data_IF_451002393724
#
_entry.id   IF_451002393724
#
_cell.length_a   1.000
_cell.length_b   1.000
_cell.length_c   1.000
_cell.angle_alpha   90.00
_cell.angle_beta   90.00
_cell.angle_gamma   90.00
#
_symmetry.space_group_name_H-M   'P 1'
#
loop_
_entity.id
_entity.type
_entity.pdbx_description
1 polymer ?
#
# COMPACT_ATOMS: atom_id res chain seq x y z
N UNK A 1 -10.49 10.05 -15.53
CA UNK A 1 -10.27 8.73 -16.50
C UNK A 1 -10.51 7.29 -15.17
N UNK A 2 -10.97 5.88 -16.12
CA UNK A 2 -10.82 5.03 -15.08
C UNK A 2 -9.60 4.16 -15.82
N UNK A 3 -8.12 3.91 -15.13
CA UNK A 3 -6.94 3.69 -15.62
C UNK A 3 -6.49 2.33 -14.81
N UNK A 4 -7.03 1.31 -16.07
CA UNK A 4 -6.41 -0.20 -15.36
C UNK A 4 -4.44 -0.37 -14.87
N UNK A 5 -4.44 -0.57 -13.70
CA UNK A 5 -2.65 -0.85 -13.59
C UNK A 5 -2.73 -2.30 -12.96
N UNK A 6 -1.26 -2.80 -13.61
CA UNK A 6 -0.66 -4.39 -13.43
C UNK A 6 0.62 -4.17 -13.36
N UNK A 7 1.05 -4.46 -12.14
CA UNK A 7 2.55 -4.75 -12.05
C UNK A 7 2.49 -6.04 -12.89
N UNK A 8 3.70 -6.25 -13.93
CA UNK A 8 3.86 -7.69 -14.39
C UNK A 8 4.74 -8.81 -13.42
N UNK A 9 3.91 -9.79 -14.21
CA UNK A 9 4.56 -11.30 -13.57
C UNK A 9 3.66 -10.84 -11.98
N UNK A 10 4.15 -12.45 -12.06
CA UNK A 10 3.22 -12.68 -9.97
C UNK A 10 4.35 -13.56 -9.70
N UNK A 11 4.19 -14.01 -8.17
CA UNK A 11 5.69 -14.35 -7.41
C UNK A 11 5.56 -16.03 -8.12
N UNK A 12 4.97 -16.56 -8.47
CA UNK A 12 4.71 -18.32 -9.23
C UNK A 12 5.56 -17.78 -10.72
N UNK A 13 5.21 -16.35 -11.21
CA UNK A 13 5.35 -16.42 -12.32
C UNK A 13 6.35 -15.10 -12.84
N UNK A 14 7.47 -15.63 -12.33
CA UNK A 14 8.60 -14.24 -11.98
C UNK A 14 8.66 -13.81 -13.10
N UNK A 15 9.12 -12.18 -13.17
CA UNK A 15 9.90 -11.79 -14.57
C UNK A 15 11.76 -11.57 -14.28
N UNK A 16 12.16 -10.99 -15.09
CA UNK A 16 13.66 -10.84 -15.19
C UNK A 16 14.01 -10.85 -13.68
N UNK A 17 15.53 -11.31 -13.96
CA UNK A 17 16.36 -11.46 -12.43
C UNK A 17 17.45 -10.89 -13.09
N UNK A 18 18.13 -9.86 -12.34
CA UNK A 18 19.60 -9.13 -12.60
C UNK A 18 20.06 -8.90 -11.32
N UNK A 19 20.71 -7.70 -11.03
CA UNK A 19 21.09 -6.85 -10.06
C UNK A 19 20.00 -6.75 -9.30
N UNK A 20 18.67 -6.72 -9.70
CA UNK A 20 17.39 -6.34 -8.85
C UNK A 20 16.55 -7.52 -9.40
N UNK A 21 15.70 -7.45 -8.59
CA UNK A 21 14.26 -8.71 -9.40
C UNK A 21 13.03 -7.60 -9.73
N UNK A 22 12.49 -8.26 -11.21
CA UNK A 22 11.34 -7.38 -11.99
C UNK A 22 10.37 -7.21 -11.27
N UNK A 23 9.98 -8.47 -10.42
CA UNK A 23 8.79 -8.65 -9.82
C UNK A 23 8.76 -8.02 -8.83
N UNK A 24 9.94 -7.99 -7.80
CA UNK A 24 10.09 -6.85 -6.17
C UNK A 24 9.85 -5.64 -6.56
N UNK A 25 10.77 -5.03 -7.82
CA UNK A 25 10.51 -3.56 -7.88
C UNK A 25 9.51 -2.97 -8.46
N UNK A 26 9.02 -4.06 -9.78
CA UNK A 26 7.87 -3.32 -9.94
C UNK A 26 6.43 -3.03 -9.10
N UNK A 27 6.58 -4.05 -8.26
CA UNK A 27 5.62 -3.93 -6.96
C UNK A 27 5.56 -2.80 -6.50
N UNK A 28 6.96 -2.13 -6.43
CA UNK A 28 7.34 -0.67 -6.00
C UNK A 28 6.54 0.41 -6.72
N UNK A 29 6.81 0.19 -8.25
CA UNK A 29 6.66 1.73 -8.79
C UNK A 29 5.33 1.61 -8.83
N UNK A 30 4.65 0.45 -9.35
CA UNK A 30 3.29 0.35 -9.33
C UNK A 30 2.06 0.73 -8.36
N UNK A 31 2.61 0.98 -7.13
CA UNK A 31 2.01 0.58 -5.85
C UNK A 31 2.49 2.53 -5.82
N UNK A 32 3.06 3.20 -6.45
CA UNK A 32 3.61 4.49 -6.23
C UNK A 32 2.58 5.06 -7.38
N UNK A 33 2.87 4.58 -8.73
CA UNK A 33 1.98 4.68 -9.70
C UNK A 33 0.38 4.77 -9.27
N UNK A 34 -0.17 3.53 -8.39
CA UNK A 34 -1.51 4.35 -8.12
C UNK A 34 -2.07 5.27 -7.45
N UNK A 35 -0.70 5.22 -5.98
CA UNK A 35 -0.70 6.58 -5.63
C UNK A 35 -0.99 8.21 -5.93
N UNK A 36 -0.37 7.92 -6.96
CA UNK A 36 -0.02 9.44 -7.60
C UNK A 36 -1.22 9.21 -8.65
N UNK A 37 -2.14 8.16 -9.01
CA UNK A 37 -3.25 8.79 -10.07
C UNK A 37 -3.93 8.69 -9.53
N UNK A 38 -4.16 8.11 -8.44
CA UNK A 38 -5.59 8.47 -7.48
C UNK A 38 -5.68 10.26 -6.46
N UNK A 39 -4.53 10.79 -6.39
CA UNK A 39 -4.11 11.69 -6.33
C UNK A 39 -4.28 13.03 -7.26
N UNK A 40 -4.38 12.40 -8.12
CA UNK A 40 -4.81 13.28 -9.64
C UNK A 40 -6.41 13.26 -9.75
N UNK A 41 -7.04 12.55 -8.84
CA UNK A 41 -8.48 11.85 -9.33
C UNK A 41 -8.62 11.17 -9.92
N UNK A 42 -7.77 10.08 -10.91
CA UNK A 42 -8.03 9.25 -11.29
C UNK A 42 -8.95 8.23 -10.90
N UNK A 43 -9.86 7.47 -11.40
CA UNK A 43 -10.55 5.95 -10.95
C UNK A 43 -9.16 4.88 -11.01
N UNK A 44 -8.16 4.40 -9.98
CA UNK A 44 -7.16 2.81 -10.71
C UNK A 44 -7.86 2.19 -9.84
N UNK A 45 -7.83 1.14 -11.25
CA UNK A 45 -8.11 -0.29 -10.40
C UNK A 45 -6.88 -1.12 -10.74
N UNK A 46 -6.48 -1.58 -9.49
CA UNK A 46 -5.42 -2.58 -9.53
C UNK A 46 -5.81 -4.26 -10.59
N UNK A 47 -5.27 -4.46 -11.29
CA UNK A 47 -5.40 -5.92 -11.96
C UNK A 47 -4.58 -6.68 -11.83
N UNK A 48 -3.70 -6.75 -11.20
CA UNK A 48 -3.01 -7.79 -10.71
C UNK A 48 -3.24 -8.86 -10.09
N UNK A 49 -2.95 -9.93 -11.31
CA UNK A 49 -3.64 -11.53 -10.21
C UNK A 49 -2.55 -11.75 -9.20
N UNK A 50 -3.36 -12.73 -8.65
CA UNK A 50 -2.16 -13.53 -7.48
C UNK A 50 -1.55 -14.61 -8.05
N UNK A 51 -1.08 -15.21 -6.81
CA UNK A 51 0.45 -16.75 -7.65
C UNK A 51 -0.73 -17.39 -8.87
N UNK A 52 -0.26 -17.11 -9.91
CA UNK A 52 -1.22 -18.20 -11.21
C UNK A 52 0.47 -18.26 -12.12
N UNK A 53 0.19 -19.65 -13.10
CA UNK A 53 1.04 -19.18 -14.42
C UNK A 53 1.05 -18.32 -14.85
N UNK A 54 2.00 -18.23 -16.03
CA UNK A 54 2.35 -17.31 -16.86
C UNK A 54 1.53 -16.64 -17.51
N UNK A 55 0.36 -17.82 -18.42
CA UNK A 55 -0.68 -17.26 -18.82
C UNK A 55 -2.35 -16.89 -18.47
N UNK A 56 -2.01 -17.98 -17.56
CA UNK A 56 -3.38 -17.11 -16.47
C UNK A 56 -3.11 -15.76 -15.98
N UNK A 57 -1.59 -15.28 -15.71
CA UNK A 57 -1.17 -14.20 -15.00
C UNK A 57 -1.67 -13.27 -16.45
N UNK A 58 -1.52 -12.89 -17.60
CA UNK A 58 -1.71 -12.14 -18.37
C UNK A 58 -3.20 -12.11 -18.96
N UNK A 59 -4.21 -13.63 -18.56
CA UNK A 59 -5.13 -13.16 -18.71
C UNK A 59 -5.96 -12.73 -17.99
N UNK A 60 -5.71 -12.73 -17.07
CA UNK A 60 -7.02 -12.73 -15.46
C UNK A 60 -6.63 -10.86 -15.76
N UNK A 61 -5.58 -10.67 -15.89
CA UNK A 61 -4.87 -9.03 -15.83
C UNK A 61 -6.20 -8.32 -16.51
N UNK A 62 -5.65 -8.48 -17.88
CA UNK A 62 -6.49 -8.22 -19.54
C UNK A 62 -7.54 -8.70 -19.11
N UNK A 63 -8.33 -8.96 -18.73
CA UNK A 63 -9.77 -9.90 -18.66
C UNK A 63 -10.41 -8.77 -17.56
N UNK A 64 -9.55 -8.67 -16.40
CA UNK A 64 -10.19 -7.64 -15.14
C UNK A 64 -10.35 -6.19 -15.43
N UNK A 65 -9.50 -5.74 -16.45
CA UNK A 65 -9.24 -4.36 -17.16
C UNK A 65 -10.34 -4.49 -18.03
N UNK A 66 -10.91 -4.88 -18.80
CA UNK A 66 -11.93 -5.27 -19.77
C UNK A 66 -13.29 -5.33 -18.78
N UNK A 67 -13.70 -6.14 -18.10
CA UNK A 67 -15.05 -6.69 -17.19
C UNK A 67 -14.94 -4.98 -16.18
N UNK A 68 -13.89 -4.19 -15.76
CA UNK A 68 -14.16 -2.89 -15.09
C UNK A 68 -14.40 -2.08 -16.31
N UNK A 69 -14.44 -1.72 -17.53
CA UNK A 69 -14.43 -0.59 -18.67
C UNK A 69 -13.46 0.23 -18.76
N UNK A 70 -12.11 -0.08 -18.75
CA UNK A 70 -11.52 0.62 -18.49
C UNK A 70 -10.61 1.51 -19.55
N UNK A 71 -10.47 2.89 -19.07
CA UNK A 71 -9.92 3.57 -20.46
C UNK A 71 -8.74 3.82 -21.11
N UNK A 72 -7.59 3.16 -20.05
CA UNK A 72 -6.53 2.87 -20.30
C UNK A 72 -5.72 1.99 -19.81
N UNK A 73 -5.30 0.80 -20.20
CA UNK A 73 -4.41 -0.17 -19.37
C UNK A 73 -2.92 0.09 -19.16
N UNK A 74 -2.03 -0.08 -18.22
CA UNK A 74 -0.99 0.62 -17.92
C UNK A 74 -0.40 -1.11 -17.45
N UNK A 75 0.63 -1.47 -17.49
CA UNK A 75 1.28 -2.65 -17.20
C UNK A 75 3.18 -2.20 -16.94
N UNK A 76 3.51 -2.23 -15.89
CA UNK A 76 4.46 -1.87 -15.57
C UNK A 76 5.78 -3.21 -14.83
N UNK A 77 6.82 -2.84 -16.05
CA UNK A 77 7.83 -4.04 -15.92
C UNK A 77 9.64 -3.54 -15.89
N UNK A 78 10.25 -4.64 -16.11
CA UNK A 78 11.83 -3.60 -15.74
C UNK A 78 12.35 -5.07 -16.93
N UNK A 79 12.80 -4.82 -18.04
CA UNK A 79 13.75 -4.95 -18.94
C UNK A 79 14.77 -5.80 -18.61
N UNK A 80 15.09 -6.77 -19.66
CA UNK A 80 16.70 -7.91 -19.45
C UNK A 80 17.01 -7.78 -20.94
N UNK A 81 18.10 -7.81 -21.48
CA UNK A 81 18.64 -7.98 -22.34
C UNK A 81 19.55 -9.27 -22.57
N UNK A 82 20.55 -8.83 -21.63
CA UNK A 82 22.06 -9.38 -21.19
C UNK A 82 22.06 -10.56 -19.98
N UNK A 83 22.74 -11.10 -19.58
CA UNK A 83 23.29 -11.67 -18.08
C UNK A 83 23.64 -10.61 -17.23
N UNK A 84 24.77 -9.99 -17.80
CA UNK A 84 25.28 -8.50 -16.72
C UNK A 84 25.40 -7.64 -17.97
N UNK A 85 25.44 -6.36 -17.44
CA UNK A 85 25.72 -5.18 -18.39
C UNK A 85 26.31 -4.32 -17.76
N UNK A 86 27.46 -3.80 -17.92
CA UNK A 86 28.14 -2.41 -17.57
C UNK A 86 27.82 -1.21 -17.99
N UNK A 87 26.91 -0.20 -17.46
CA UNK A 87 26.82 0.69 -18.20
C UNK A 87 25.02 1.10 -18.39
N UNK A 88 24.91 2.12 -18.89
CA UNK A 88 23.22 2.40 -18.88
C UNK A 88 22.61 1.45 -20.32
N UNK A 89 21.71 1.29 -20.01
CA UNK A 89 20.70 0.92 -21.28
C UNK A 89 19.20 1.86 -21.71
N UNK A 90 18.34 2.31 -20.01
CA UNK A 90 17.74 3.02 -20.24
C UNK A 90 16.11 2.43 -20.02
N UNK A 91 15.58 3.54 -20.65
CA UNK A 91 13.97 3.04 -19.97
C UNK A 91 13.04 3.00 -21.47
N UNK A 92 11.89 2.50 -22.14
CA UNK A 92 11.26 1.96 -22.73
C UNK A 92 9.68 1.99 -22.68
N UNK A 93 8.97 1.88 -23.60
CA UNK A 93 7.69 1.91 -23.48
C UNK A 93 7.41 0.83 -24.65
N UNK A 94 6.12 0.12 -24.97
CA UNK A 94 5.39 -0.70 -25.97
C UNK A 94 4.08 -0.68 -25.79
N UNK A 95 3.35 -0.74 -27.40
CA UNK A 95 2.51 -0.49 -27.84
C UNK A 95 2.16 -1.56 -28.30
N UNK A 96 0.82 -1.36 -28.91
CA UNK A 96 0.35 -2.47 -30.08
C UNK A 96 0.90 -1.77 -31.65
N UNK A 97 0.38 -0.80 -31.75
CA UNK A 97 1.13 0.04 -32.81
C UNK A 97 0.60 1.56 -32.78
N UNK A 98 0.94 1.98 -33.81
CA UNK A 98 0.71 3.22 -33.71
C UNK A 98 -0.36 4.34 -34.07
N UNK A 99 -0.41 5.59 -34.14
CA UNK A 99 -1.84 6.25 -34.36
C UNK A 99 -2.68 6.22 -33.56
N UNK A 100 -2.61 5.94 -32.42
CA UNK A 100 -3.70 6.06 -31.30
C UNK A 100 -3.00 6.82 -30.02
N UNK A 101 -3.99 6.64 -28.91
CA UNK A 101 -4.00 7.21 -27.89
C UNK A 101 -3.09 6.19 -27.00
N UNK A 102 -2.86 5.11 -27.26
CA UNK A 102 -1.86 4.45 -26.54
C UNK A 102 -0.51 4.62 -27.28
N UNK A 103 0.31 5.42 -28.26
CA UNK A 103 1.51 5.57 -28.65
C UNK A 103 1.57 7.34 -28.31
N UNK A 104 0.27 8.15 -27.70
CA UNK A 104 0.44 9.74 -26.83
C UNK A 104 0.84 9.51 -25.31
N UNK A 105 0.22 8.35 -24.49
CA UNK A 105 0.92 8.01 -23.50
C UNK A 105 1.92 7.63 -22.97
N UNK A 106 2.49 6.48 -24.23
CA UNK A 106 3.68 6.24 -24.23
C UNK A 106 5.07 7.00 -24.52
N UNK A 107 4.59 7.91 -25.35
CA UNK A 107 5.79 8.75 -25.44
C UNK A 107 5.84 9.44 -24.57
N UNK A 108 4.64 10.12 -24.26
CA UNK A 108 4.38 11.30 -22.91
C UNK A 108 5.57 10.04 -21.22
N UNK A 109 4.69 8.90 -21.48
CA UNK A 109 5.66 8.16 -20.18
C UNK A 109 7.46 7.84 -20.28
N UNK A 110 7.83 7.82 -21.27
CA UNK A 110 8.78 7.78 -21.52
C UNK A 110 10.17 8.87 -21.88
N UNK A 111 9.08 9.78 -21.95
CA UNK A 111 9.73 11.39 -22.35
C UNK A 111 10.47 12.12 -20.80
N UNK A 112 8.79 11.75 -20.05
CA UNK A 112 8.81 12.21 -18.44
C UNK A 112 10.23 11.35 -17.86
N UNK A 113 9.63 9.68 -17.78
CA UNK A 113 10.72 8.89 -17.27
C UNK A 113 12.37 9.26 -17.45
N UNK A 114 12.24 9.49 -18.48
CA UNK A 114 14.32 9.75 -19.24
C UNK A 114 14.50 11.26 -18.29
N UNK A 115 13.32 12.13 -18.27
CA UNK A 115 13.91 13.66 -18.39
C UNK A 115 14.17 13.57 -16.49
N UNK A 116 13.32 13.10 -15.93
CA UNK A 116 12.80 13.03 -14.68
C UNK A 116 13.95 12.36 -13.79
N UNK A 117 14.61 11.54 -14.64
CA UNK A 117 15.55 10.18 -13.91
C UNK A 117 16.84 10.24 -14.60
N UNK A 118 17.07 10.76 -15.63
CA UNK A 118 18.38 10.80 -15.86
C UNK A 118 18.53 9.26 -17.01
N UNK A 119 17.40 8.52 -17.08
CA UNK A 119 17.78 6.98 -17.34
C UNK A 119 17.78 7.80 -19.37
N UNK A 120 18.58 6.72 -20.10
CA UNK A 120 18.39 6.85 -21.61
C UNK A 120 16.91 6.67 -22.05
N UNK A 121 16.55 7.77 -22.78
CA UNK A 121 15.29 7.58 -23.70
C UNK A 121 15.29 6.60 -24.67
N UNK A 122 14.74 5.60 -24.72
CA UNK A 122 14.57 4.33 -25.92
C UNK A 122 13.07 4.37 -26.71
N UNK A 123 12.84 5.17 -26.47
CA UNK A 123 11.35 5.90 -27.10
C UNK A 123 10.09 4.59 -27.10
N UNK A 124 9.30 4.97 -27.96
CA UNK A 124 8.08 3.99 -28.12
C UNK A 124 8.37 3.24 -29.22
N UNK A 125 8.26 1.69 -28.86
CA UNK A 125 8.52 0.55 -29.10
C UNK A 125 7.00 0.11 -30.09
N UNK A 126 6.50 -0.65 -30.79
CA UNK A 126 5.79 -1.34 -30.94
C UNK A 126 5.60 -3.07 -31.57
N UNK A 127 5.19 -3.72 -30.51
CA UNK A 127 5.17 -4.93 -30.77
C UNK A 127 3.51 -5.74 -30.35
N UNK A 128 3.18 -5.95 -31.57
CA UNK A 128 2.02 -6.80 -31.60
C UNK A 128 1.63 -8.06 -31.20
N UNK A 129 2.89 -8.92 -30.96
CA UNK A 129 2.23 -10.12 -29.98
C UNK A 129 2.42 -10.10 -28.72
N UNK A 130 2.99 -8.94 -27.76
CA UNK A 130 2.55 -9.40 -26.62
C UNK A 130 0.77 -9.23 -26.05
N UNK A 131 1.11 -10.31 -24.93
CA UNK A 131 -0.16 -10.74 -24.96
C UNK A 131 -1.58 -9.47 -24.68
N UNK A 132 -0.94 -8.89 -23.63
CA UNK A 132 -1.60 -7.71 -22.75
C UNK A 132 -2.02 -6.60 -23.72
N UNK A 133 -0.91 -5.79 -24.86
CA UNK A 133 -1.29 -5.53 -25.91
C UNK A 133 -2.12 -5.43 -26.94
N UNK A 134 -1.49 -6.91 -27.19
CA UNK A 134 -3.01 -7.33 -28.33
C UNK A 134 -4.84 -7.64 -27.58
N UNK A 135 -4.31 -7.73 -26.63
CA UNK A 135 -5.77 -8.74 -25.98
C UNK A 135 -6.71 -7.93 -25.09
N UNK A 136 -6.07 -6.74 -24.75
CA UNK A 136 -6.78 -5.80 -23.83
C UNK A 136 -7.87 -4.78 -25.34
N UNK A 137 -9.12 -3.98 -24.41
CA UNK A 137 -10.08 -3.63 -25.64
C UNK A 137 -9.44 -1.58 -25.29
N UNK A 138 -8.84 -1.62 -24.66
CA UNK A 138 -8.59 -0.13 -24.55
C UNK A 138 -7.16 0.02 -24.66
N UNK A 139 -6.88 1.23 -25.15
CA UNK A 139 -5.34 1.85 -25.02
C UNK A 139 -4.42 1.41 -24.36
N UNK A 140 -3.32 0.66 -24.14
CA UNK A 140 -2.28 -0.08 -23.54
C UNK A 140 -1.39 0.08 -24.23
N UNK A 141 -0.41 0.35 -22.79
CA UNK A 141 0.77 0.73 -22.46
C UNK A 141 1.63 -0.28 -21.63
N UNK A 142 2.57 -1.08 -22.08
CA UNK A 142 3.35 -1.56 -21.20
C UNK A 142 4.89 -0.84 -21.00
N UNK A 143 5.28 -0.52 -19.86
CA UNK A 143 6.87 0.03 -19.33
C UNK A 143 7.62 -0.41 -18.91
N UNK A 144 8.59 -0.32 -19.60
CA UNK A 144 9.90 -0.78 -19.12
C UNK A 144 11.20 -0.07 -18.45
N UNK A 145 10.72 0.43 -17.20
CA UNK A 145 11.04 1.54 -16.08
C UNK A 145 12.65 1.13 -16.13
N UNK A 146 13.37 0.57 -16.37
CA UNK A 146 14.45 0.15 -16.79
C UNK A 146 15.69 -1.50 -17.15
N UNK A 147 16.45 -1.50 -17.10
CA UNK A 147 16.97 -3.01 -17.25
C UNK A 147 17.37 -3.51 -15.77
N UNK A 148 16.97 -4.69 -15.36
CA UNK A 148 17.33 -5.06 -14.16
C UNK A 148 19.12 -5.73 -14.30
N UNK A 149 20.01 -5.97 -15.14
CA UNK A 149 21.11 -6.01 -15.25
C UNK A 149 22.09 -5.18 -15.52
N UNK A 150 21.56 -4.03 -15.70
CA UNK A 150 22.19 -2.79 -16.44
C UNK A 150 22.76 -1.80 -14.93
N UNK A 151 23.88 -1.58 -14.81
CA UNK A 151 24.83 -1.24 -13.52
C UNK A 151 24.43 0.19 -13.14
N UNK A 152 24.52 1.15 -14.35
CA UNK A 152 24.01 2.51 -13.51
C UNK A 152 22.69 2.46 -14.36
N UNK A 153 21.79 1.86 -15.07
CA UNK A 153 19.93 1.74 -14.86
C UNK A 153 19.45 1.67 -13.96
N UNK A 154 20.66 0.99 -12.92
CA UNK A 154 19.67 0.05 -11.70
C UNK A 154 20.60 0.93 -10.14
N UNK A 155 21.05 1.45 -10.59
CA UNK A 155 22.41 2.96 -10.03
C UNK A 155 20.90 4.35 -9.89
N UNK A 156 20.82 4.24 -10.93
CA UNK A 156 19.76 5.43 -11.25
C UNK A 156 18.53 5.00 -10.70
N UNK A 157 17.74 4.25 -10.91
CA UNK A 157 16.81 3.93 -10.43
C UNK A 157 16.68 3.97 -8.69
N UNK A 158 18.13 2.96 -8.04
CA UNK A 158 17.90 3.07 -6.76
C UNK A 158 17.87 4.98 -6.17
N UNK A 159 18.83 5.55 -6.74
CA UNK A 159 18.90 6.71 -6.78
C UNK A 159 17.89 7.71 -6.35
N UNK A 160 17.11 7.41 -7.78
CA UNK A 160 15.76 7.89 -8.02
C UNK A 160 14.58 7.46 -6.68
N UNK A 161 14.67 6.28 -6.90
CA UNK A 161 13.31 5.30 -6.04
C UNK A 161 12.25 5.12 -7.08
N UNK A 162 11.26 4.35 -6.81
CA UNK A 162 10.07 3.58 -7.30
C UNK A 162 9.04 4.66 -7.16
N UNK A 163 8.84 5.65 -6.33
CA UNK A 163 8.03 6.65 -5.39
C UNK A 163 7.83 8.05 -6.58
N UNK A 164 9.23 8.69 -6.79
CA UNK A 164 9.35 9.45 -8.01
C UNK A 164 8.88 9.02 -9.49
N UNK A 165 9.56 7.18 -9.71
CA UNK A 165 9.29 6.84 -10.83
C UNK A 165 7.82 6.96 -11.25
N UNK A 166 6.89 6.35 -9.84
CA UNK A 166 5.65 6.28 -10.28
C UNK A 166 4.75 7.33 -10.86
N UNK A 167 5.34 8.44 -9.92
CA UNK A 167 4.68 10.19 -9.68
C UNK A 167 4.87 10.74 -11.31
N UNK A 168 5.94 10.43 -11.60
CA UNK A 168 6.54 10.69 -13.21
C UNK A 168 5.80 9.77 -14.20
N UNK A 169 5.37 8.50 -13.99
CA UNK A 169 4.28 7.67 -14.87
C UNK A 169 3.21 8.14 -15.23
N UNK A 170 2.47 8.83 -13.61
CA UNK A 170 1.06 9.40 -13.22
C UNK A 170 1.09 10.86 -14.08
N UNK A 171 2.39 11.59 -13.76
CA UNK A 171 2.40 12.85 -13.99
C UNK A 171 2.04 12.93 -15.89
N UNK A 172 3.01 11.99 -16.15
CA UNK A 172 2.72 11.91 -18.18
C UNK A 172 1.28 11.56 -18.49
N UNK A 173 0.41 10.73 -17.85
CA UNK A 173 -0.66 10.67 -17.97
C UNK A 173 -1.62 11.91 -17.35
N UNK A 174 -1.09 12.18 -16.30
CA UNK A 174 -2.39 13.72 -15.91
C UNK A 174 -1.84 14.82 -16.58
N UNK A 175 -0.86 14.88 -17.70
CA UNK A 175 -0.55 16.06 -18.49
C UNK A 175 0.10 16.98 -17.59
N UNK A 176 0.24 17.32 -16.02
CA UNK A 176 0.35 18.31 -15.38
C UNK A 176 1.17 17.64 -14.29
N UNK A 177 2.22 18.83 -13.81
CA UNK A 177 2.99 18.26 -12.36
C UNK A 177 1.68 17.67 -10.79
N UNK A 178 1.40 16.49 -10.52
CA UNK A 178 0.90 16.13 -9.41
C UNK A 178 1.45 16.65 -8.07
N UNK A 179 0.65 18.53 -8.23
CA UNK A 179 1.05 18.61 -6.70
C UNK A 179 0.29 17.96 -5.49
N UNK A 180 1.21 16.79 -4.74
CA UNK A 180 0.91 16.77 -3.35
C UNK A 180 0.58 17.95 -2.57
N UNK A 181 -1.17 18.21 -2.29
CA UNK A 181 -1.49 19.15 -1.55
C UNK A 181 -0.33 19.10 -0.40
N UNK A 182 0.87 19.84 -0.07
CA UNK A 182 1.72 19.69 1.18
C UNK A 182 0.90 21.13 1.69
N UNK A 183 -0.04 20.37 2.47
CA UNK A 183 -0.41 21.29 3.72
C UNK A 183 0.69 20.79 4.91
N UNK A 184 1.36 21.53 5.42
CA UNK A 184 2.59 21.10 6.26
C UNK A 184 2.30 20.09 6.78
N UNK A 185 3.02 19.25 6.04
CA UNK A 185 2.96 17.80 6.68
C UNK A 185 3.71 17.92 8.18
N UNK A 186 3.68 17.79 9.02
CA UNK A 186 4.24 17.93 10.57
C UNK A 186 4.35 16.27 10.28
N UNK A 187 5.62 15.73 10.40
CA UNK A 187 5.86 14.03 11.00
C UNK A 187 4.53 12.87 11.23
N UNK A 188 3.40 13.79 11.28
CA UNK A 188 2.43 12.88 12.06
C UNK A 188 1.16 11.90 10.51
N UNK A 189 1.83 12.54 9.97
CA UNK A 189 0.32 11.84 8.40
C UNK A 189 1.75 10.70 8.09
N UNK A 190 2.87 11.15 7.72
CA UNK A 190 4.01 9.53 6.71
C UNK A 190 3.67 8.65 7.65
N UNK A 191 3.41 8.67 9.50
CA UNK A 191 3.11 7.85 10.35
C UNK A 191 1.81 7.15 10.15
N UNK A 192 0.61 8.09 9.77
CA UNK A 192 -0.41 7.41 9.80
C UNK A 192 -0.54 6.55 8.84
N UNK A 193 -0.14 6.89 7.48
CA UNK A 193 -0.02 6.18 6.32
C UNK A 193 0.40 4.92 6.72
N UNK A 194 1.79 4.73 6.92
CA UNK A 194 2.47 3.40 7.52
C UNK A 194 1.61 2.40 7.95
N UNK A 195 1.05 2.68 9.13
CA UNK A 195 0.14 2.26 9.75
C UNK A 195 -1.43 2.39 9.80
N UNK A 196 -1.64 3.03 8.60
CA UNK A 196 -2.97 2.59 7.68
C UNK A 196 -3.13 1.34 7.10
N UNK A 197 -2.13 0.76 6.39
CA UNK A 197 -2.11 -0.16 5.49
C UNK A 197 -1.19 -2.04 6.32
N UNK A 198 -0.85 -1.68 7.12
CA UNK A 198 0.14 -2.70 7.70
C UNK A 198 -0.99 -3.71 9.16
N UNK A 199 -1.12 -4.59 9.09
CA UNK A 199 -1.82 -5.42 10.26
C UNK A 199 -0.82 -4.91 11.51
N UNK A 200 -1.95 -5.03 12.62
CA UNK A 200 -0.84 -4.72 14.13
C UNK A 200 -1.43 -5.13 14.99
N UNK A 201 -2.08 -6.25 15.23
CA UNK A 201 -2.64 -7.43 15.98
C UNK A 201 -2.55 -8.79 14.82
N UNK A 202 -2.81 -10.20 15.96
CA UNK A 202 -3.09 -11.43 15.74
C UNK A 202 -3.85 -11.99 16.58
N UNK A 203 -5.04 -12.65 15.33
CA UNK A 203 -5.84 -13.60 16.66
C UNK A 203 -4.73 -14.68 17.65
N UNK A 204 -4.85 -14.58 18.59
CA UNK A 204 -4.11 -15.59 19.38
C UNK A 204 -4.58 -17.06 19.89
N UNK A 205 -5.80 -17.24 19.86
CA UNK A 205 -7.12 -18.33 19.92
C UNK A 205 -7.85 -17.64 19.25
N UNK A 206 -9.42 -18.72 18.44
CA UNK A 206 -10.12 -18.73 17.49
C UNK A 206 -11.08 -17.66 18.28
N UNK A 207 -12.11 -16.72 17.42
CA UNK A 207 -12.33 -15.56 17.57
C UNK A 207 -14.00 -14.93 16.94
N UNK A 208 -14.97 -15.18 17.85
CA UNK A 208 -16.16 -14.35 17.00
C UNK A 208 -16.03 -13.36 16.65
N UNK A 209 -16.22 -12.69 15.16
CA UNK A 209 -16.13 -11.24 14.54
C UNK A 209 -17.64 -10.74 14.70
N UNK A 210 -18.07 -10.08 15.34
CA UNK A 210 -19.55 -9.38 15.32
C UNK A 210 -19.86 -8.36 14.79
N UNK A 211 -21.14 -7.69 14.31
CA UNK A 211 -21.75 -6.68 14.16
C UNK A 211 -21.50 -5.69 14.83
N UNK A 212 -21.98 -5.80 16.59
CA UNK A 212 -21.90 -4.83 17.39
C UNK A 212 -20.80 -5.22 18.58
N UNK A 213 -20.43 -4.33 19.64
CA UNK A 213 -19.87 -4.60 21.10
C UNK A 213 -20.78 -5.01 21.88
N UNK A 214 -21.32 -5.75 21.48
CA UNK A 214 -22.65 -5.90 23.10
C UNK A 214 -22.62 -7.46 22.91
N UNK A 215 -23.03 -8.10 23.90
CA UNK A 215 -23.59 -9.01 24.31
C UNK A 215 -24.73 -9.88 23.51
N UNK A 216 -25.81 -9.09 22.78
CA UNK A 216 -26.21 -9.29 21.93
C UNK A 216 -26.26 -9.11 20.57
N UNK A 217 -25.49 -9.68 19.73
CA UNK A 217 -24.59 -10.06 18.58
C UNK A 217 -25.28 -10.88 17.57
N UNK A 218 -25.10 -10.48 16.45
CA UNK A 218 -25.12 -11.08 15.08
C UNK A 218 -23.65 -11.63 14.87
N UNK A 219 -23.42 -13.12 14.85
CA UNK A 219 -22.39 -13.40 14.33
C UNK A 219 -22.26 -13.47 13.00
N UNK A 220 -20.84 -12.87 12.62
CA UNK A 220 -20.77 -12.82 11.08
C UNK A 220 -19.30 -14.01 10.65
N UNK A 221 -19.09 -15.06 11.52
CA UNK A 221 -18.31 -16.02 11.00
C UNK A 221 -17.28 -16.32 12.35
N UNK A 222 -16.24 -16.98 11.91
CA UNK A 222 -14.82 -17.08 12.75
C UNK A 222 -13.95 -16.42 12.25
N UNK A 223 -12.51 -15.88 13.02
CA UNK A 223 -11.55 -15.67 13.05
C UNK A 223 -10.84 -16.39 13.51
N UNK A 224 -9.95 -17.43 12.61
CA UNK A 224 -9.24 -18.72 13.48
C UNK A 224 -7.63 -17.91 13.92
N UNK A 225 -7.11 -18.87 15.11
CA UNK A 225 -5.89 -18.76 15.49
C UNK A 225 -4.77 -18.37 14.28
N UNK A 226 -4.07 -17.37 14.84
CA UNK A 226 -2.99 -16.98 13.35
C UNK A 226 -3.59 -15.41 12.79
N UNK A 227 -4.93 -15.30 12.24
CA UNK A 227 -5.14 -14.84 11.30
C UNK A 227 -4.34 -13.37 11.67
N UNK A 228 -4.44 -12.49 10.50
CA UNK A 228 -4.00 -11.33 10.51
C UNK A 228 -4.96 -10.07 10.92
N UNK A 229 -4.96 -9.12 11.85
CA UNK A 229 -5.72 -8.59 12.20
C UNK A 229 -5.45 -6.93 12.19
N UNK A 230 -5.91 -5.86 11.87
CA UNK A 230 -5.99 -4.78 12.05
C UNK A 230 -7.04 -3.85 12.65
N UNK A 231 -6.55 -3.77 14.05
CA UNK A 231 -7.52 -2.97 14.91
C UNK A 231 -7.75 -1.07 14.81
N UNK A 232 -8.77 -1.02 14.79
CA UNK A 232 -8.92 0.37 14.09
C UNK A 232 -8.92 1.34 14.89
N UNK A 233 -8.55 2.34 14.10
CA UNK A 233 -7.80 3.65 15.17
C UNK A 233 -8.93 4.44 15.69
N UNK A 234 -9.92 3.75 16.23
CA UNK A 234 -11.36 4.85 16.62
C UNK A 234 -10.79 4.40 18.40
N UNK A 235 -11.51 5.48 18.91
CA UNK A 235 -12.23 5.63 20.45
C UNK A 235 -12.69 4.45 21.16
N UNK A 236 -12.04 3.71 21.52
CA UNK A 236 -12.55 2.56 22.31
C UNK A 236 -12.89 2.27 23.80
N UNK A 237 -13.93 2.34 24.99
CA UNK A 237 -13.51 2.01 26.12
C UNK A 237 -14.89 0.66 26.25
N UNK A 238 -15.16 -0.24 25.29
CA UNK A 238 -16.11 -0.68 25.23
C UNK A 238 -15.69 -2.75 25.53
N UNK A 239 -15.49 -2.25 27.19
CA UNK A 239 -15.13 -3.36 28.13
C UNK A 239 -14.26 -4.69 27.34
N UNK A 240 -15.23 -4.92 27.16
CA UNK A 240 -14.63 -6.63 26.21
C UNK A 240 -14.38 -6.60 24.76
N UNK A 241 -14.74 -5.36 24.11
CA UNK A 241 -14.23 -5.38 22.60
C UNK A 241 -14.20 -4.59 22.26
N UNK A 242 -13.11 -4.67 20.89
CA UNK A 242 -12.23 -4.00 20.26
C UNK A 242 -13.08 -4.03 18.70
N UNK A 243 -12.84 -3.07 17.65
CA UNK A 243 -13.19 -2.76 16.34
C UNK A 243 -11.65 -2.83 15.79
N UNK A 244 -12.35 -4.09 14.43
CA UNK A 244 -11.22 -4.33 13.57
C UNK A 244 -11.73 -4.85 11.96
N UNK A 245 -10.55 -4.86 11.42
CA UNK A 245 -10.62 -5.43 9.93
C UNK A 245 -9.51 -6.53 10.29
N UNK A 246 -10.24 -7.71 9.46
CA UNK A 246 -9.22 -8.97 9.54
C UNK A 246 -9.34 -9.89 8.26
N UNK A 247 -7.94 -10.25 7.80
CA UNK A 247 -7.94 -10.80 6.92
C UNK A 247 -7.78 -12.73 6.95
N UNK A 248 -8.47 -13.08 6.19
CA UNK A 248 -8.25 -14.72 5.85
C UNK A 248 -6.98 -15.18 5.04
N UNK A 249 -6.21 -15.83 5.85
CA UNK A 249 -5.09 -15.95 5.59
C UNK A 249 -4.99 -16.86 4.12
N UNK A 250 -5.96 -17.84 4.12
CA UNK A 250 -6.24 -18.95 3.13
C UNK A 250 -6.76 -17.81 1.56
N UNK A 251 -7.25 -16.73 2.08
CA UNK A 251 -8.28 -15.91 0.40
C UNK A 251 -7.64 -14.70 0.95
N UNK A 252 -6.24 -14.34 1.58
CA UNK A 252 -6.37 -12.92 1.90
C UNK A 252 -7.24 -11.82 1.49
N UNK A 253 -8.69 -12.12 1.81
CA UNK A 253 -9.72 -10.89 1.52
C UNK A 253 -9.92 -9.98 2.53
N UNK A 254 -9.96 -8.84 2.81
CA UNK A 254 -10.18 -8.14 4.35
C UNK A 254 -11.50 -7.90 4.02
N UNK A 255 -11.53 -8.26 5.63
CA UNK A 255 -13.10 -8.21 5.97
C UNK A 255 -14.18 -6.91 5.94
N UNK A 256 -15.24 -6.85 6.14
CA UNK A 256 -15.97 -5.80 6.92
C UNK A 256 -14.95 -5.13 7.92
N UNK A 257 -15.90 -4.51 8.63
CA UNK A 257 -15.38 -4.01 9.82
C UNK A 257 -16.45 -4.47 11.04
N UNK A 258 -15.69 -5.29 11.79
CA UNK A 258 -16.66 -6.44 13.06
C UNK A 258 -15.94 -5.67 14.69
N UNK A 259 -16.31 -6.67 15.19
CA UNK A 259 -16.14 -6.30 16.28
C UNK A 259 -15.75 -7.56 17.39
N UNK A 260 -14.43 -8.14 17.90
CA UNK A 260 -14.33 -9.01 18.66
C UNK A 260 -13.15 -8.65 19.72
N UNK A 261 -13.30 -9.87 20.85
CA UNK A 261 -12.66 -9.68 22.12
C UNK A 261 -11.53 -9.32 22.25
N UNK A 262 -11.59 -8.23 23.41
CA UNK A 262 -10.39 -6.97 23.58
C UNK A 262 -9.36 -7.73 24.43
N UNK A 263 -9.41 -9.23 25.03
CA UNK A 263 -9.02 -9.28 26.19
C UNK A 263 -7.42 -10.14 25.47
N UNK A 264 -6.59 -10.16 26.05
CA UNK A 264 -5.16 -10.66 25.89
C UNK A 264 -5.19 -12.40 25.41
N UNK A 265 -5.65 -12.98 26.07
CA UNK A 265 -6.05 -13.91 25.92
C UNK A 265 -6.62 -14.60 24.59
N UNK A 266 -7.22 -14.03 23.62
CA UNK A 266 -7.36 -13.87 22.81
C UNK A 266 -6.96 -13.18 21.27
N UNK A 267 -6.42 -12.02 21.29
CA UNK A 267 -5.33 -10.67 20.50
C UNK A 267 -4.36 -10.50 21.10
N UNK A 268 -3.21 -10.87 20.75
CA UNK A 268 -2.40 -9.63 20.63
C UNK A 268 -1.95 -8.89 19.39
N UNK A 269 -2.02 -7.62 20.07
CA UNK A 269 -1.57 -6.69 19.74
C UNK A 269 0.06 -6.11 19.46
N UNK A 270 0.62 -5.53 18.67
CA UNK A 270 1.86 -5.47 18.20
C UNK A 270 1.86 -4.17 18.86
N UNK A 271 3.44 -3.93 19.70
CA UNK A 271 3.38 -2.37 19.85
C UNK A 271 4.31 -1.96 19.12
N UNK A 272 4.15 -0.25 18.68
CA UNK A 272 5.20 0.41 18.09
C UNK A 272 5.94 1.92 19.15
N UNK A 273 5.30 1.80 20.13
CA UNK A 273 6.21 2.89 21.26
C UNK A 273 5.61 2.72 22.45
N UNK A 274 6.87 2.94 23.19
CA UNK A 274 6.71 3.42 24.34
C UNK A 274 6.58 4.40 25.79
N UNK A 275 5.95 4.62 26.48
CA UNK A 275 5.48 5.61 27.57
C UNK A 275 6.94 5.85 28.02
N UNK A 276 6.99 7.24 28.17
CA UNK A 276 8.26 7.71 28.86
C UNK A 276 8.15 8.94 29.50
N UNK A 277 9.18 9.49 30.53
CA UNK A 277 9.10 10.65 31.11
C UNK A 277 7.92 11.04 31.85
N UNK A 278 7.24 10.07 32.68
CA UNK A 278 5.89 10.41 33.26
C UNK A 278 6.74 10.06 34.65
N UNK A 279 5.92 10.65 35.90
CA UNK A 279 6.31 10.34 36.89
C UNK A 279 5.49 9.24 38.07
N UNK A 280 4.01 9.41 37.80
CA UNK A 280 3.01 8.48 38.00
C UNK A 280 2.19 7.60 37.20
N UNK A 281 1.41 8.62 36.04
CA UNK A 281 0.71 8.01 35.56
C UNK A 281 0.35 9.04 34.07
N UNK A 282 0.12 7.85 32.73
CA UNK A 282 -0.14 8.83 31.26
C UNK A 282 -1.73 8.84 31.34
N UNK A 283 -2.41 9.90 31.44
CA UNK A 283 -3.85 9.60 31.16
C UNK A 283 -4.06 9.11 29.98
N UNK A 284 -5.00 8.12 29.62
CA UNK A 284 -5.88 7.68 28.50
C UNK A 284 -7.12 8.50 28.96
N UNK A 285 -7.89 9.08 27.61
CA UNK A 285 -8.65 10.17 27.43
C UNK A 285 -9.44 9.86 26.35
N UNK A 286 -11.06 10.04 26.33
CA UNK A 286 -11.82 10.06 25.24
C UNK A 286 -11.81 11.07 24.05
N UNK A 287 -11.59 12.47 24.54
CA UNK A 287 -10.69 13.48 23.47
C UNK A 287 -9.15 13.96 23.47
N UNK A 288 -8.88 14.47 22.16
CA UNK A 288 -7.79 15.23 22.63
C UNK A 288 -7.88 16.24 23.40
N UNK A 289 -7.85 16.34 24.84
CA UNK A 289 -7.89 17.37 26.07
C UNK A 289 -7.55 16.96 27.10
N UNK A 290 -6.76 17.75 27.46
CA UNK A 290 -6.30 17.60 29.09
C UNK A 290 -7.39 17.45 29.87
N UNK A 291 -8.45 18.12 29.72
CA UNK A 291 -9.71 18.47 30.49
C UNK A 291 -10.64 17.31 29.95
N UNK A 292 -10.45 15.85 29.11
CA UNK A 292 -11.29 15.33 28.63
C UNK A 292 -11.40 14.55 30.01
N UNK A 293 -12.57 13.66 29.91
CA UNK A 293 -12.62 12.25 31.33
C UNK A 293 -11.84 11.33 31.20
N UNK A 294 -10.84 10.71 31.84
CA UNK A 294 -9.83 9.53 31.72
C UNK A 294 -10.93 8.44 31.41
N UNK A 295 -10.27 7.78 30.88
CA UNK A 295 -10.58 6.27 30.33
C UNK A 295 -9.84 5.20 31.64
N UNK A 296 -8.26 5.69 31.38
CA UNK A 296 -7.81 4.98 32.34
C UNK A 296 -6.47 5.49 32.33
N UNK A 297 -4.99 4.91 32.53
CA UNK A 297 -3.63 5.40 32.53
C UNK A 297 -2.78 4.13 31.45
N UNK A 298 -2.06 4.52 31.63
CA UNK A 298 -0.47 3.53 31.17
C UNK A 298 0.77 4.43 32.20
N UNK A 299 1.58 3.71 32.73
CA UNK A 299 2.53 3.43 33.55
C UNK A 299 4.01 4.03 32.44
N UNK A 300 5.54 4.67 32.85
CA UNK A 300 6.39 5.02 32.51
C UNK A 300 6.80 3.33 32.41
N UNK A 301 7.13 3.82 31.17
CA UNK A 301 8.17 2.02 29.92
C UNK A 301 7.04 1.06 29.40
N UNK A 302 5.58 1.40 30.17
CA UNK A 302 4.72 0.60 29.84
C UNK A 302 4.07 0.90 27.80
N UNK A 303 3.93 -0.18 27.05
CA UNK A 303 4.31 -0.40 25.41
C UNK A 303 2.69 -0.08 24.94
N UNK A 304 2.53 0.38 23.99
CA UNK A 304 1.50 0.80 23.44
C UNK A 304 1.53 0.61 21.45
N UNK A 305 0.12 0.64 21.05
CA UNK A 305 0.36 0.84 19.86
C UNK A 305 -0.47 2.01 19.55
N UNK A 306 0.72 3.34 18.84
CA UNK A 306 0.00 4.22 18.70
C UNK A 306 -0.27 3.83 17.33
N UNK A 307 -1.83 4.33 16.66
CA UNK A 307 -2.25 4.18 15.44
C UNK A 307 -1.91 5.86 14.50
N UNK A 308 -1.54 6.82 15.28
CA UNK A 308 -1.71 8.27 15.00
C UNK A 308 -1.15 9.25 15.92
N UNK A 309 -0.43 9.83 15.56
CA UNK A 309 -0.44 11.33 16.56
C UNK A 309 -1.46 12.25 15.90
N UNK A 310 -1.88 13.46 16.19
CA UNK A 310 -2.43 14.52 15.60
C UNK A 310 -2.19 15.91 17.00
N UNK A 311 -2.01 16.83 16.33
CA UNK A 311 -2.17 18.21 17.47
C UNK A 311 -1.65 17.80 18.94
N UNK A 312 -0.74 17.33 18.82
CA UNK A 312 -0.10 16.77 20.49
C UNK A 312 -0.18 15.89 21.10
N UNK A 313 -1.53 15.18 20.29
CA UNK A 313 -1.93 13.87 21.45
C UNK A 313 -2.03 12.67 20.03
N UNK A 314 -1.45 11.57 20.74
CA UNK A 314 -1.36 10.20 20.14
C UNK A 314 -2.82 9.19 20.55
N UNK A 315 -3.40 8.51 19.40
CA UNK A 315 -3.91 7.61 19.37
C UNK A 315 -3.66 6.42 19.57
N UNK A 316 -3.86 5.92 20.61
CA UNK A 316 -3.02 4.55 21.50
C UNK A 316 -3.92 3.65 21.88
N UNK A 317 -3.70 2.50 21.34
CA UNK A 317 -4.36 0.91 22.06
C UNK A 317 -3.35 0.75 22.77
N UNK A 318 -4.23 0.22 24.20
CA UNK A 318 -3.12 0.27 25.19
C UNK A 318 -3.75 -0.87 25.85
N UNK A 319 -3.28 -1.58 26.54
CA UNK A 319 -3.75 -2.95 27.94
C UNK A 319 -4.44 -2.09 28.84
N UNK A 320 -5.63 -2.03 29.27
CA UNK A 320 -6.12 -1.60 30.33
C UNK A 320 -6.47 -3.39 31.16
N UNK A 321 -6.58 -3.15 32.39
CA UNK A 321 -7.08 -4.27 33.02
C UNK A 321 -7.74 -5.04 32.89
N UNK A 322 -8.76 -4.91 32.16
CA UNK A 322 -9.40 -6.18 31.78
C UNK A 322 -9.89 -6.00 30.16
N UNK A 323 -8.77 -5.70 29.12
CA UNK A 323 -8.77 -5.77 27.84
C UNK A 323 -8.35 -4.57 27.20
N UNK A 324 -7.89 -4.29 26.05
CA UNK A 324 -7.44 -3.95 25.26
C UNK A 324 -7.99 -2.47 24.91
N UNK A 325 -7.99 -0.82 25.22
CA UNK A 325 -8.39 -0.03 24.66
C UNK A 325 -8.08 0.83 23.70
N UNK A 326 -8.61 1.57 22.97
CA UNK A 326 -8.16 2.42 22.16
C UNK A 326 -8.60 4.40 22.83
N UNK A 327 -7.74 5.33 22.97
CA UNK A 327 -7.40 5.97 23.89
C UNK A 327 -6.69 7.17 23.28
N UNK A 328 -6.84 8.57 23.49
CA UNK A 328 -5.88 9.50 23.50
C UNK A 328 -5.12 9.84 24.38
N UNK A 329 -3.70 10.39 24.31
CA UNK A 329 -2.53 10.02 24.81
C UNK A 329 -2.14 11.55 25.02
N UNK A 330 -1.07 11.78 25.53
CA UNK A 330 -0.57 13.55 25.43
C UNK A 330 0.56 12.85 24.94
N UNK A 331 1.08 13.15 23.49
CA UNK A 331 2.24 12.65 22.43
C UNK A 331 3.51 12.80 22.84
N UNK A 332 3.53 14.04 23.87
CA UNK A 332 5.46 14.25 24.50
C UNK A 332 5.80 13.40 25.50
N UNK A 333 4.50 12.47 25.38
CA UNK A 333 5.37 11.43 26.80
C UNK A 333 5.30 10.19 25.74
N UNK A 334 5.61 9.82 24.72
CA UNK A 334 5.59 8.67 24.27
C UNK A 334 6.82 8.71 22.94
N UNK A 335 7.95 7.90 23.16
CA UNK A 335 8.47 7.62 22.29
C UNK A 335 7.70 6.01 21.57
N UNK A 336 8.00 6.99 20.08
CA UNK A 336 8.01 5.57 19.00
C UNK A 336 9.30 5.22 18.51
N UNK A 337 9.21 3.73 18.30
CA UNK A 337 10.21 2.92 17.87
C UNK A 337 11.08 2.50 16.88
#
# INVERSE_FOLDING_TARGET
MKIAVRGGHNFKAKGALGIIDETIENRKVYKALIKYLNIAGHNVIDVTPGECDVNTDLYLGVQKAKDNNSELFLSIHFDKAYDKYEGALGTGTWIYGRGGKAEIYAKRIVDNLSKGTGLKNRGVKENSKLYELRKTSMPAVLVEVCFCEATEDVRIYREKGPDLIGKLIAEAINEKEIEENIKPEGQEDSLKEKFLKSTNAKAIANLDPRDNPSSIYKDLGEIYKGERIRVLPEICDNKDYLPIIYWKDTTNIESQKVWVSAKQNYLKIDTNATVINVVTELDARYIKSQRSSKMGYVKNGERLYVHKIESGYALGTYFASNGYKTAWFTAKYISLD
#
